data_IF_858045924013
#
_entry.id   IF_858045924013
#
_cell.length_a   1.000
_cell.length_b   1.000
_cell.length_c   1.000
_cell.angle_alpha   90.00
_cell.angle_beta   90.00
_cell.angle_gamma   90.00
#
_symmetry.space_group_name_H-M   'P 1'
#
loop_
_entity.id
_entity.type
_entity.pdbx_description
1 polymer ?
#
# COMPACT_ATOMS: atom_id res chain seq x y z
N UNK A 1 3.03 15.11 65.78
CA UNK A 1 2.45 14.21 64.89
C UNK A 1 2.34 15.75 63.79
N UNK A 2 3.04 15.31 63.06
CA UNK A 2 2.65 15.87 61.61
C UNK A 2 2.22 14.77 60.53
N UNK A 3 0.94 14.62 60.07
CA UNK A 3 0.84 13.91 59.28
C UNK A 3 0.89 14.07 57.67
N UNK A 4 1.73 13.89 56.78
CA UNK A 4 2.43 13.93 55.70
C UNK A 4 1.40 13.56 53.87
N UNK A 5 0.43 14.21 54.27
CA UNK A 5 -0.60 13.19 53.44
C UNK A 5 0.57 13.28 51.58
N UNK A 6 0.43 12.24 51.39
CA UNK A 6 1.22 12.00 50.09
C UNK A 6 -0.35 11.63 49.06
N UNK A 7 0.05 12.81 47.96
CA UNK A 7 -0.90 12.88 46.95
C UNK A 7 -0.83 12.28 45.77
N UNK A 8 -0.96 10.32 46.03
CA UNK A 8 -1.14 10.31 44.60
C UNK A 8 -1.12 10.59 43.35
N UNK A 9 -0.47 11.37 41.84
CA UNK A 9 -0.99 11.74 40.77
C UNK A 9 -1.13 10.84 40.05
N UNK A 10 -2.06 9.84 39.89
CA UNK A 10 -2.58 8.80 38.88
C UNK A 10 -2.08 9.96 37.36
N UNK A 11 -1.15 9.25 36.82
CA UNK A 11 -0.60 10.18 35.22
C UNK A 11 -1.04 9.00 34.69
N UNK A 12 -2.65 9.31 34.07
CA UNK A 12 -3.80 8.61 32.74
C UNK A 12 -2.38 9.16 32.11
N UNK A 13 -1.82 8.04 31.27
CA UNK A 13 -1.47 7.66 29.81
C UNK A 13 -2.88 7.64 29.06
N UNK A 14 -3.13 8.97 27.85
CA UNK A 14 -3.74 8.64 26.87
C UNK A 14 -2.94 8.12 26.21
N UNK A 15 -3.38 6.67 25.74
CA UNK A 15 -3.19 6.12 24.52
C UNK A 15 -3.48 6.91 23.78
N UNK A 16 -2.63 7.73 23.31
CA UNK A 16 -3.01 8.75 21.79
C UNK A 16 -3.01 7.46 20.98
N UNK A 17 -3.69 7.26 20.12
CA UNK A 17 -4.16 6.83 18.53
C UNK A 17 -3.08 7.48 17.62
N UNK A 18 -2.11 6.44 17.85
CA UNK A 18 -0.77 6.98 16.98
C UNK A 18 -1.40 7.40 15.37
N UNK A 19 -0.87 8.81 15.69
CA UNK A 19 -1.40 9.48 14.27
C UNK A 19 -0.26 9.06 13.63
N UNK A 20 -0.68 7.85 12.32
CA UNK A 20 0.61 7.48 11.17
C UNK A 20 0.61 8.89 10.69
N UNK A 21 1.78 9.37 10.44
CA UNK A 21 2.17 11.02 9.89
C UNK A 21 2.37 10.65 8.65
N UNK A 22 2.03 11.41 7.49
CA UNK A 22 2.16 10.89 6.31
C UNK A 22 4.03 10.47 6.27
N UNK A 23 4.43 9.58 5.54
CA UNK A 23 5.13 8.57 5.46
C UNK A 23 5.86 8.18 4.41
N UNK A 24 6.93 8.82 3.85
CA UNK A 24 7.68 8.16 2.19
C UNK A 24 8.44 6.78 3.44
N UNK A 25 8.16 5.60 2.47
CA UNK A 25 8.53 4.09 2.85
C UNK A 25 9.26 3.44 1.52
N UNK A 26 10.74 3.41 2.51
CA UNK A 26 11.70 2.75 1.00
C UNK A 26 12.14 1.45 1.47
N UNK A 27 11.74 0.92 2.51
CA UNK A 27 12.04 -0.69 3.28
C UNK A 27 10.97 -1.56 1.98
N UNK A 28 11.18 -2.52 1.38
CA UNK A 28 10.30 -3.32 0.95
C UNK A 28 9.36 -4.75 2.06
N UNK A 29 10.32 -4.61 3.32
CA UNK A 29 9.63 -5.33 4.26
C UNK A 29 8.88 -5.01 4.75
N UNK A 30 8.83 -3.79 5.45
CA UNK A 30 8.00 -2.66 5.67
C UNK A 30 6.69 -2.40 4.75
N UNK A 31 7.15 -2.44 3.39
CA UNK A 31 6.04 -1.88 2.53
C UNK A 31 5.12 -3.49 2.29
N UNK A 32 6.06 -4.57 2.05
CA UNK A 32 4.89 -5.65 2.14
C UNK A 32 4.59 -5.50 3.68
N UNK A 33 4.53 -5.89 4.56
CA UNK A 33 3.60 -5.74 6.00
C UNK A 33 2.71 -4.58 5.76
N UNK A 34 2.58 -3.49 5.78
CA UNK A 34 1.86 -2.25 5.25
C UNK A 34 0.84 -2.50 3.96
N UNK A 35 1.46 -2.75 3.00
CA UNK A 35 0.41 -2.72 1.76
C UNK A 35 0.10 -4.52 1.86
N UNK A 36 0.40 -5.31 2.91
CA UNK A 36 -0.01 -6.76 2.22
C UNK A 36 0.12 -7.49 1.29
N UNK A 37 1.22 -7.03 0.29
CA UNK A 37 1.59 -7.46 -1.08
C UNK A 37 3.11 -8.03 -0.88
N UNK A 38 3.14 -8.48 -1.65
CA UNK A 38 4.22 -9.29 -1.77
C UNK A 38 5.13 -8.17 -2.98
N UNK A 39 6.80 -8.05 -2.49
CA UNK A 39 7.00 -7.58 -3.21
C UNK A 39 8.55 -7.95 -3.53
N UNK A 40 8.76 -8.60 -4.82
CA UNK A 40 10.09 -9.65 -5.43
C UNK A 40 11.42 -9.10 -4.77
N UNK A 41 12.38 -9.63 -4.40
CA UNK A 41 13.48 -9.27 -4.44
C UNK A 41 14.14 -8.53 -5.58
N UNK A 42 13.71 -9.35 -7.09
CA UNK A 42 13.93 -8.44 -8.38
C UNK A 42 13.21 -7.35 -8.33
N UNK A 43 12.65 -6.51 -7.25
CA UNK A 43 11.86 -5.31 -7.45
C UNK A 43 12.93 -4.01 -7.67
N UNK A 44 12.50 -3.12 -8.59
CA UNK A 44 13.69 -1.75 -8.58
C UNK A 44 12.04 -0.55 -8.17
N UNK A 45 13.17 0.32 -8.09
CA UNK A 45 12.42 2.05 -7.83
C UNK A 45 11.32 1.83 -7.29
N UNK A 46 11.25 1.20 -6.09
CA UNK A 46 10.44 1.34 -4.92
C UNK A 46 10.01 2.78 -4.49
N UNK A 47 8.86 3.21 -4.58
CA UNK A 47 8.19 4.31 -4.15
C UNK A 47 7.04 3.98 -3.36
N UNK A 48 6.81 4.33 -1.96
CA UNK A 48 5.75 4.14 -1.40
C UNK A 48 5.35 4.91 0.00
N UNK A 49 3.76 5.24 0.03
CA UNK A 49 3.55 6.30 1.10
C UNK A 49 2.41 6.10 1.68
N UNK A 50 2.21 6.37 2.64
CA UNK A 50 1.24 5.92 3.63
C UNK A 50 0.90 7.87 3.76
N UNK A 51 -0.45 7.31 3.80
CA UNK A 51 -1.41 8.36 4.00
C UNK A 51 -2.20 8.22 5.31
N UNK A 52 -2.45 9.28 6.23
CA UNK A 52 -3.60 9.02 7.28
C UNK A 52 -4.63 9.30 7.47
N UNK A 53 -5.81 9.14 7.77
CA UNK A 53 -7.17 9.47 7.76
C UNK A 53 -7.80 8.55 8.90
N UNK A 54 -9.08 8.13 8.84
CA UNK A 54 -10.09 7.09 9.54
C UNK A 54 -9.51 6.19 9.09
N UNK A 55 -9.22 5.91 7.93
CA UNK A 55 -8.96 4.68 6.90
C UNK A 55 -7.23 5.13 6.97
N UNK A 56 -6.61 4.27 7.33
CA UNK A 56 -4.92 4.01 6.56
C UNK A 56 -5.07 3.84 5.22
N UNK A 57 -4.29 4.65 4.41
CA UNK A 57 -4.21 4.47 3.55
C UNK A 57 -2.74 4.48 2.80
N UNK A 58 -2.18 3.24 2.49
CA UNK A 58 -0.62 3.21 1.52
C UNK A 58 -0.79 2.69 0.27
N UNK A 59 0.09 3.53 -0.66
CA UNK A 59 -0.01 3.27 -2.28
C UNK A 59 1.44 3.90 -2.49
N UNK A 60 1.97 3.17 -3.29
CA UNK A 60 3.18 3.04 -3.77
C UNK A 60 3.23 2.37 -5.59
N UNK A 61 4.74 1.83 -6.25
CA UNK A 61 4.94 1.43 -7.26
C UNK A 61 6.66 1.34 -7.10
N UNK A 62 7.01 -0.04 -8.62
CA UNK A 62 7.93 -0.76 -8.19
C UNK A 62 7.80 -0.87 -9.68
N UNK A 63 8.87 -1.65 -9.61
CA UNK A 63 8.98 -2.01 -11.71
C UNK A 63 9.68 -3.71 -11.36
N UNK A 64 9.16 -4.39 -11.96
CA UNK A 64 9.43 -6.27 -11.55
C UNK A 64 10.11 -6.70 -13.19
N UNK A 65 10.75 -7.71 -13.69
CA UNK A 65 10.63 -8.47 -14.61
C UNK A 65 8.96 -8.95 -14.90
N UNK A 66 8.72 -9.30 -15.79
CA UNK A 66 7.20 -9.95 -16.15
C UNK A 66 7.30 -11.56 -15.67
N UNK A 67 8.38 -12.20 -15.62
CA UNK A 67 8.49 -13.26 -15.16
C UNK A 67 7.78 -13.38 -13.37
N UNK A 68 8.14 -12.25 -12.93
CA UNK A 68 8.00 -12.35 -11.27
C UNK A 68 6.94 -12.29 -10.84
N UNK A 69 5.68 -11.45 -12.08
CA UNK A 69 3.86 -10.97 -11.52
C UNK A 69 3.52 -11.61 -10.44
N UNK A 70 4.14 -13.09 -11.11
CA UNK A 70 2.87 -14.06 -9.80
C UNK A 70 3.65 -14.24 -8.40
N UNK A 71 4.66 -13.79 -7.82
CA UNK A 71 5.23 -13.85 -6.94
C UNK A 71 4.78 -12.06 -6.06
N UNK A 72 4.40 -11.47 -6.85
CA UNK A 72 3.58 -10.20 -6.46
C UNK A 72 2.22 -10.47 -6.30
N UNK A 73 1.66 -11.33 -6.87
CA UNK A 73 0.54 -11.98 -6.82
C UNK A 73 -0.23 -13.25 -5.86
N UNK A 74 0.96 -13.65 -5.25
CA UNK A 74 1.17 -14.78 -3.91
C UNK A 74 -0.24 -14.98 -2.85
N UNK A 75 -0.10 -13.80 -2.54
CA UNK A 75 -1.16 -13.34 -1.33
C UNK A 75 -3.05 -13.31 -2.30
N UNK A 76 -2.99 -13.32 -3.27
CA UNK A 76 -4.16 -12.85 -4.05
C UNK A 76 -5.23 -13.93 -3.70
N UNK A 77 -6.22 -14.16 -3.61
CA UNK A 77 -7.12 -15.65 -3.48
C UNK A 77 -7.58 -16.32 -4.56
N UNK A 78 -7.41 -17.58 -4.38
CA UNK A 78 -7.58 -18.24 -5.53
C UNK A 78 -9.19 -18.11 -6.86
N UNK A 79 -9.72 -17.36 -5.68
CA UNK A 79 -11.36 -16.94 -6.42
C UNK A 79 -11.29 -15.67 -6.80
N UNK A 80 -10.64 -15.11 -6.65
CA UNK A 80 -9.89 -13.63 -6.99
C UNK A 80 -9.56 -13.51 -8.85
N UNK A 81 -9.86 -12.22 -9.42
CA UNK A 81 -9.57 -12.50 -10.99
C UNK A 81 -8.50 -11.51 -11.34
N UNK A 82 -7.39 -11.52 -12.34
CA UNK A 82 -7.11 -10.82 -13.42
C UNK A 82 -7.79 -10.34 -14.27
N UNK A 83 -8.50 -9.10 -14.20
CA UNK A 83 -8.88 -8.42 -15.26
C UNK A 83 -8.65 -7.55 -15.90
N UNK A 84 -9.25 -6.89 -17.18
CA UNK A 84 -8.81 -6.32 -18.25
C UNK A 84 -8.96 -4.75 -17.04
N UNK A 85 -8.23 -3.11 -17.18
CA UNK A 85 -8.73 -1.79 -16.42
C UNK A 85 -9.95 -1.71 -16.54
N UNK A 86 -10.73 -1.09 -15.74
CA UNK A 86 -11.81 -0.31 -16.25
C UNK A 86 -11.78 0.95 -15.21
N UNK A 87 -12.21 1.68 -15.95
CA UNK A 87 -12.15 3.05 -15.18
C UNK A 87 -12.86 3.14 -13.68
N UNK A 88 -13.12 2.00 -13.32
CA UNK A 88 -13.94 1.70 -11.86
C UNK A 88 -12.68 1.41 -10.95
N UNK A 89 -11.44 1.12 -11.46
CA UNK A 89 -10.48 1.01 -10.23
C UNK A 89 -9.56 2.05 -9.46
N UNK A 90 -10.20 1.46 -8.22
CA UNK A 90 -8.95 2.56 -7.09
C UNK A 90 -7.92 2.75 -7.77
N UNK A 91 -7.09 2.25 -8.14
CA UNK A 91 -5.75 2.85 -8.71
C UNK A 91 -5.73 4.12 -9.35
N UNK A 92 -6.87 4.26 -10.44
CA UNK A 92 -6.92 5.30 -11.20
C UNK A 92 -7.84 6.25 -10.62
N UNK A 93 -9.18 5.82 -9.55
CA UNK A 93 -9.98 6.90 -9.28
C UNK A 93 -9.32 7.93 -8.37
N UNK A 94 -8.11 8.00 -7.89
CA UNK A 94 -7.55 8.84 -6.93
C UNK A 94 -6.18 9.55 -7.64
N UNK A 95 -6.06 10.86 -7.60
CA UNK A 95 -5.00 11.78 -7.59
C UNK A 95 -4.20 12.07 -6.85
N UNK A 96 -3.03 11.20 -6.79
CA UNK A 96 -1.91 11.31 -5.56
C UNK A 96 -1.34 12.64 -6.46
N UNK A 97 -0.87 13.67 -5.19
CA UNK A 97 0.22 14.66 -5.68
C UNK A 97 1.71 13.88 -6.12
N UNK A 98 1.96 12.49 -5.47
CA UNK A 98 3.21 12.46 -6.06
C UNK A 98 3.72 12.32 -7.45
N UNK A 99 4.97 12.95 -7.71
CA UNK A 99 4.81 13.34 -9.39
C UNK A 99 5.06 11.29 -9.70
N UNK A 100 5.91 10.96 -9.13
CA UNK A 100 5.40 9.42 -9.28
C UNK A 100 4.42 8.66 -9.93
N UNK A 101 3.80 9.00 -9.08
CA UNK A 101 2.11 8.09 -9.60
C UNK A 101 1.87 8.83 -10.60
N UNK A 102 1.55 7.55 -11.77
CA UNK A 102 1.39 8.29 -12.93
C UNK A 102 0.70 6.84 -13.97
N UNK A 103 -0.59 6.19 -13.33
CA UNK A 103 -1.01 4.38 -13.29
C UNK A 103 -1.66 4.57 -14.76
N UNK A 104 -1.76 5.90 -15.27
CA UNK A 104 -2.73 5.99 -16.92
C UNK A 104 -1.03 6.00 -17.63
N UNK A 105 -0.12 5.68 -17.53
CA UNK A 105 1.17 5.54 -18.42
C UNK A 105 1.23 4.20 -18.37
N UNK A 106 0.61 3.44 -17.71
CA UNK A 106 0.82 1.89 -17.89
C UNK A 106 -0.32 1.42 -19.47
N UNK A 107 0.46 0.78 -20.32
CA UNK A 107 -0.58 0.17 -21.84
C UNK A 107 -1.00 -1.18 -21.09
N UNK A 108 -2.25 -0.68 -21.90
CA UNK A 108 -3.59 -2.34 -21.53
C UNK A 108 -3.07 -2.87 -20.27
N UNK A 109 -3.54 -1.48 -18.93
CA UNK A 109 -3.12 -2.37 -17.98
C UNK A 109 -4.63 -3.05 -17.42
N UNK A 110 -3.81 -4.32 -16.69
CA UNK A 110 -4.57 -5.19 -15.81
C UNK A 110 -4.47 -4.87 -14.30
N UNK A 111 -5.88 -5.61 -13.75
CA UNK A 111 -6.18 -5.05 -12.25
C UNK A 111 -6.42 -6.33 -11.76
N UNK A 112 -6.14 -6.30 -10.74
CA UNK A 112 -6.11 -7.31 -9.75
C UNK A 112 -6.62 -6.57 -8.04
N UNK A 113 -7.75 -7.13 -7.55
CA UNK A 113 -8.37 -6.18 -6.63
C UNK A 113 -9.09 -7.25 -5.65
N UNK A 114 -9.04 -7.39 -4.35
CA UNK A 114 -9.55 -8.64 -3.43
C UNK A 114 -9.65 -7.45 -2.04
N UNK A 115 -10.22 -8.56 -1.22
CA UNK A 115 -10.47 -7.61 0.18
C UNK A 115 -9.88 -8.66 1.71
N UNK A 116 -9.33 -8.18 2.30
CA UNK A 116 -8.89 -9.24 3.61
C UNK A 116 -9.60 -8.72 4.83
N UNK A 117 -9.96 -9.32 5.71
CA UNK A 117 -10.56 -8.77 7.16
C UNK A 117 -9.89 -7.10 7.60
N UNK A 118 -10.54 -6.61 7.25
CA UNK A 118 -10.35 -5.02 7.83
C UNK A 118 -9.52 -4.46 6.56
N UNK A 119 -8.94 -4.82 5.22
CA UNK A 119 -8.79 -4.45 4.44
C UNK A 119 -8.68 -4.24 3.06
N UNK A 120 -8.39 -3.42 1.99
CA UNK A 120 -8.46 -3.83 0.84
C UNK A 120 -7.29 -4.19 0.08
N UNK A 121 -6.88 -4.21 -0.73
CA UNK A 121 -5.62 -4.39 -1.88
C UNK A 121 -6.07 -4.06 -3.13
N UNK A 122 -5.35 -3.32 -3.67
CA UNK A 122 -5.86 -2.91 -5.36
C UNK A 122 -4.47 -2.56 -5.82
N UNK A 123 -4.06 -3.82 -7.08
CA UNK A 123 -3.16 -3.95 -7.73
C UNK A 123 -3.48 -3.50 -9.16
N UNK A 124 -2.61 -2.33 -9.63
CA UNK A 124 -2.34 -2.27 -11.60
C UNK A 124 -1.41 -2.73 -11.79
N UNK A 125 -1.20 -3.40 -13.19
CA UNK A 125 0.12 -3.47 -13.72
C UNK A 125 0.31 -3.59 -14.91
N UNK A 126 1.47 -3.59 -15.40
CA UNK A 126 1.54 -3.27 -16.83
C UNK A 126 2.93 -2.62 -17.47
N UNK A 127 3.05 -2.83 -18.69
CA UNK A 127 4.26 -2.44 -19.60
C UNK A 127 3.68 -1.20 -19.69
N UNK A 128 5.02 0.08 -19.20
CA UNK A 128 4.68 1.50 -19.10
C UNK A 128 6.19 2.06 -19.90
N UNK A 129 6.79 1.05 -20.87
CA UNK A 129 7.86 2.13 -20.95
C UNK A 129 9.02 1.03 -21.13
N UNK A 130 9.08 0.05 -21.17
CA UNK A 130 10.62 -1.30 -21.46
C UNK A 130 9.70 -2.38 -21.37
N UNK A 131 10.17 -3.25 -22.32
CA UNK A 131 9.42 -4.58 -23.06
C UNK A 131 9.74 -5.29 -22.14
N UNK A 132 9.04 -6.14 -21.50
CA UNK A 132 9.54 -7.57 -20.57
C UNK A 132 9.51 -7.10 -18.79
N UNK A 133 9.54 -5.57 -18.87
CA UNK A 133 9.35 -5.17 -17.39
C UNK A 133 8.27 -4.50 -17.04
N UNK A 134 7.20 -4.98 -16.08
CA UNK A 134 6.08 -4.19 -15.49
C UNK A 134 6.19 -3.28 -14.72
N UNK A 135 5.37 -2.56 -14.79
CA UNK A 135 5.23 -1.04 -13.57
C UNK A 135 4.08 -1.65 -12.87
N UNK A 136 4.25 -1.60 -11.28
CA UNK A 136 3.04 -2.33 -10.88
C UNK A 136 2.66 -1.01 -9.55
N UNK A 137 2.12 -0.69 -9.19
CA UNK A 137 0.86 0.24 -8.24
C UNK A 137 0.49 -0.57 -7.51
N UNK A 138 0.16 0.21 -6.27
CA UNK A 138 -0.64 -0.67 -5.45
C UNK A 138 -1.56 0.56 -4.88
N UNK A 139 -2.55 0.67 -4.51
CA UNK A 139 -3.61 1.72 -3.51
C UNK A 139 -4.38 1.10 -2.49
N UNK A 140 -3.75 0.61 -1.47
CA UNK A 140 -4.15 -0.04 -0.54
C UNK A 140 -4.46 0.23 0.52
N UNK A 141 -5.57 0.33 1.17
CA UNK A 141 -6.77 0.89 1.81
C UNK A 141 -7.14 0.36 3.36
N UNK A 142 -7.38 0.48 4.80
CA UNK A 142 -8.32 -0.10 5.90
C UNK A 142 -9.88 0.28 5.50
N UNK A 143 -10.35 -0.81 6.18
CA UNK A 143 -12.19 -0.95 5.81
C UNK A 143 -12.93 -0.52 6.96
#
# INVERSE_FOLDING_TARGET
MRSSLIAAIALVALAGCGRITPATVTDPAEVQRLARITVPPSAAGLQCRTECGIDPLIYGRFYIPTADLRAVLDRMPKDCKIEPYSKYSNVTSHQMSEPWWQPGQIREPQVAEWSEPGFSVNLMFGEAGQPGILTVYFFNFGL
#
